data_IF_192794628704
#
_entry.id   IF_192794628704
#
_cell.length_a   1.000
_cell.length_b   1.000
_cell.length_c   1.000
_cell.angle_alpha   90.00
_cell.angle_beta   90.00
_cell.angle_gamma   90.00
#
_symmetry.space_group_name_H-M   'P 1'
#
loop_
_entity.id
_entity.type
_entity.pdbx_description
1 polymer ?
#
# COMPACT_ATOMS: atom_id res chain seq x y z
N UNK A 1 5.73 -11.88 -22.24
CA UNK A 1 4.50 -11.38 -21.75
C UNK A 1 5.34 -10.89 -19.82
N UNK A 2 4.85 -9.72 -19.87
CA UNK A 2 5.10 -8.76 -18.55
C UNK A 2 4.82 -8.96 -18.05
N UNK A 3 4.88 -9.97 -16.36
CA UNK A 3 4.27 -10.23 -15.03
C UNK A 3 4.19 -9.21 -14.19
N UNK A 4 2.50 -8.34 -14.40
CA UNK A 4 2.37 -7.42 -13.88
C UNK A 4 2.08 -7.91 -12.35
N UNK A 5 1.86 -7.70 -11.33
CA UNK A 5 1.31 -7.85 -10.07
C UNK A 5 0.83 -6.79 -9.61
N UNK A 6 -0.77 -6.94 -8.61
CA UNK A 6 -0.99 -5.97 -8.22
C UNK A 6 -0.96 -6.08 -6.48
N UNK A 7 -0.29 -4.65 -6.56
CA UNK A 7 -0.62 -4.72 -5.01
C UNK A 7 -0.97 -3.73 -4.28
N UNK A 8 -1.77 -2.91 -4.66
CA UNK A 8 -3.07 -1.96 -4.47
C UNK A 8 -4.00 -1.85 -5.29
N UNK A 9 -5.14 -1.91 -4.36
CA UNK A 9 -6.41 -1.64 -5.41
C UNK A 9 -6.90 -1.29 -4.96
N UNK A 10 -6.93 0.34 -4.89
CA UNK A 10 -8.03 1.52 -4.57
C UNK A 10 -9.35 1.52 -5.21
N UNK A 11 -10.09 1.99 -4.29
CA UNK A 11 -11.91 1.76 -4.88
C UNK A 11 -12.25 2.96 -4.37
N UNK A 12 -13.04 4.13 -5.13
CA UNK A 12 -13.62 5.74 -4.97
C UNK A 12 -14.68 5.43 -5.57
N UNK A 13 -15.94 5.32 -5.01
CA UNK A 13 -17.35 4.40 -5.12
C UNK A 13 -17.74 6.62 -4.54
N UNK A 14 -19.08 6.70 -5.25
CA UNK A 14 -20.07 7.84 -5.00
C UNK A 14 -21.52 7.05 -5.66
N UNK A 15 -22.26 6.77 -3.81
CA UNK A 15 -23.31 6.27 -4.04
C UNK A 15 -24.42 7.77 -4.14
N UNK A 16 -25.45 7.70 -5.39
CA UNK A 16 -26.60 8.74 -5.49
C UNK A 16 -27.72 8.39 -4.58
N UNK A 17 -28.45 9.31 -3.98
CA UNK A 17 -29.47 8.61 -2.50
C UNK A 17 -30.34 8.31 -3.60
N UNK A 18 -30.79 8.74 -5.28
CA UNK A 18 -31.50 8.45 -5.96
C UNK A 18 -31.79 6.71 -6.57
N UNK A 19 -30.66 7.01 -6.46
CA UNK A 19 -30.88 5.03 -7.04
C UNK A 19 -31.05 4.24 -6.04
N UNK A 20 -31.26 4.11 -4.79
CA UNK A 20 -31.62 3.00 -3.51
C UNK A 20 -32.97 3.23 -3.12
N UNK A 21 -33.67 3.36 -4.37
CA UNK A 21 -35.60 3.12 -4.11
C UNK A 21 -36.03 1.56 -3.30
N UNK A 22 -34.89 0.55 -3.59
CA UNK A 22 -35.06 -0.93 -2.66
C UNK A 22 -33.61 -1.32 -2.07
N UNK A 23 -33.98 -1.21 -0.96
CA UNK A 23 -33.01 -1.36 0.72
C UNK A 23 -33.54 -1.06 1.84
N UNK A 24 -34.45 -1.60 2.07
CA UNK A 24 -34.91 -0.90 3.91
C UNK A 24 -33.39 -0.70 4.75
N UNK A 25 -32.83 0.41 4.80
CA UNK A 25 -32.24 0.99 5.72
C UNK A 25 -32.63 2.25 6.38
N UNK A 26 -33.26 2.41 7.33
CA UNK A 26 -34.15 3.40 8.37
C UNK A 26 -32.67 4.58 8.10
N UNK A 27 -32.41 5.21 7.25
CA UNK A 27 -31.92 6.69 7.19
C UNK A 27 -32.67 7.71 7.62
N UNK A 28 -32.57 7.39 9.06
CA UNK A 28 -33.26 8.65 9.54
C UNK A 28 -32.82 9.90 9.77
N UNK A 29 -33.61 10.86 8.65
CA UNK A 29 -33.23 12.15 8.88
C UNK A 29 -31.65 12.95 8.45
N UNK A 30 -32.08 12.80 7.12
CA UNK A 30 -31.24 13.51 6.09
C UNK A 30 -30.88 15.09 6.75
N UNK A 31 -29.88 14.99 7.44
CA UNK A 31 -29.60 16.69 7.83
C UNK A 31 -28.65 17.09 7.06
N UNK A 32 -28.98 18.17 6.41
CA UNK A 32 -28.90 19.14 5.10
C UNK A 32 -27.68 19.06 5.46
N UNK A 33 -26.14 18.55 5.39
CA UNK A 33 -24.97 19.28 5.99
C UNK A 33 -24.57 20.14 5.14
N UNK A 34 -23.87 21.29 6.02
CA UNK A 34 -24.14 22.19 5.69
C UNK A 34 -22.49 22.02 4.96
N UNK A 35 -22.16 22.83 3.98
CA UNK A 35 -20.91 23.07 3.55
C UNK A 35 -20.06 23.29 3.86
N UNK A 36 -19.57 23.93 5.23
CA UNK A 36 -18.55 23.96 6.16
C UNK A 36 -18.60 22.47 7.20
N UNK A 37 -19.77 21.92 7.20
CA UNK A 37 -19.73 20.35 7.69
C UNK A 37 -18.50 19.44 6.69
N UNK A 38 -19.45 19.71 5.75
CA UNK A 38 -18.89 18.83 4.32
C UNK A 38 -17.38 18.78 4.21
N UNK A 39 -16.54 20.25 3.93
CA UNK A 39 -15.60 20.32 3.67
C UNK A 39 -14.63 20.01 4.95
N UNK A 40 -14.86 20.12 6.21
CA UNK A 40 -14.53 19.18 7.30
C UNK A 40 -14.15 18.41 7.76
N UNK A 41 -15.02 17.72 7.01
CA UNK A 41 -15.16 16.10 6.22
C UNK A 41 -14.19 15.20 5.64
N UNK A 42 -14.36 16.03 4.61
CA UNK A 42 -13.56 15.73 3.38
C UNK A 42 -12.09 16.01 3.19
N UNK A 43 -11.86 17.17 4.62
CA UNK A 43 -10.41 17.27 4.65
C UNK A 43 -9.81 16.33 5.48
N UNK A 44 -10.97 16.06 6.50
CA UNK A 44 -10.43 15.02 7.57
C UNK A 44 -10.00 13.99 6.68
N UNK A 45 -10.92 13.43 5.80
CA UNK A 45 -11.00 12.01 4.58
C UNK A 45 -9.66 12.34 4.56
N UNK A 46 -9.40 13.23 3.86
CA UNK A 46 -8.04 13.55 2.75
C UNK A 46 -6.71 13.52 3.48
N UNK A 47 -6.88 13.85 5.01
CA UNK A 47 -5.68 13.67 5.92
C UNK A 47 -5.61 12.35 6.38
N UNK A 48 -6.55 11.27 6.58
CA UNK A 48 -5.97 10.15 7.12
C UNK A 48 -6.25 9.45 5.44
N UNK A 49 -6.72 9.62 4.45
CA UNK A 49 -5.67 9.49 3.17
C UNK A 49 -4.43 9.40 3.23
N UNK A 50 -4.11 10.84 3.45
CA UNK A 50 -2.62 10.65 2.88
C UNK A 50 -1.65 9.88 4.65
N UNK A 51 -1.92 9.75 5.72
CA UNK A 51 -1.43 9.13 6.16
C UNK A 51 -1.55 7.52 6.14
N UNK A 52 -2.63 7.00 5.19
CA UNK A 52 -2.68 5.45 4.88
C UNK A 52 -1.46 5.78 4.21
N UNK A 53 -1.74 6.11 3.11
CA UNK A 53 -1.20 5.56 2.21
C UNK A 53 0.68 5.61 2.48
N UNK A 54 0.96 6.29 3.45
CA UNK A 54 2.81 6.22 4.30
C UNK A 54 2.29 4.78 4.74
N UNK A 55 1.69 4.20 4.81
CA UNK A 55 1.49 3.20 6.02
C UNK A 55 1.53 1.29 4.57
N UNK A 56 0.95 1.92 3.79
CA UNK A 56 0.94 0.95 3.02
C UNK A 56 2.02 0.53 1.70
N UNK A 57 2.15 -1.29 1.31
CA UNK A 57 3.10 -1.74 0.94
C UNK A 57 3.96 -0.67 -0.29
N UNK A 58 3.18 -0.40 -1.13
CA UNK A 58 2.99 0.38 -2.10
C UNK A 58 4.07 1.47 -2.01
N UNK A 59 3.54 2.41 -0.59
CA UNK A 59 4.92 3.35 -0.36
C UNK A 59 5.97 2.88 -0.02
N UNK A 60 6.27 2.04 0.83
CA UNK A 60 7.56 0.92 1.07
C UNK A 60 8.29 0.60 0.11
N UNK A 61 7.31 0.12 -1.27
CA UNK A 61 8.33 0.34 -2.18
C UNK A 61 9.00 1.07 -2.83
N UNK A 62 7.92 2.01 -3.30
CA UNK A 62 8.31 3.14 -3.79
C UNK A 62 9.82 3.66 -3.06
N UNK A 63 9.68 3.78 -1.54
CA UNK A 63 10.86 4.27 -0.68
C UNK A 63 12.16 3.54 -1.07
N UNK A 64 11.59 1.91 -1.51
CA UNK A 64 13.32 1.35 -1.29
C UNK A 64 13.59 1.53 -2.87
N UNK A 65 12.64 1.41 -3.81
CA UNK A 65 13.06 1.74 -5.38
C UNK A 65 13.79 3.39 -5.05
N UNK A 66 13.18 4.14 -4.47
CA UNK A 66 14.16 5.29 -4.50
C UNK A 66 15.27 5.51 -3.37
N UNK A 67 15.52 4.91 -2.84
CA UNK A 67 16.31 4.41 -2.09
C UNK A 67 17.61 3.54 -2.60
N UNK A 68 17.82 2.56 -3.18
CA UNK A 68 18.68 1.19 -3.29
C UNK A 68 19.03 1.70 -4.79
N UNK A 69 20.53 2.18 -4.99
CA UNK A 69 21.49 2.07 -6.19
C UNK A 69 21.27 0.83 -6.36
N UNK A 70 20.31 -0.61 -6.24
CA UNK A 70 20.20 -1.90 -6.98
C UNK A 70 19.18 -1.69 -8.13
N UNK A 71 19.94 -1.48 -9.25
CA UNK A 71 18.84 -2.07 -10.55
C UNK A 71 17.77 -3.08 -10.46
N UNK A 72 16.87 -1.83 -10.89
CA UNK A 72 15.68 -2.16 -11.14
C UNK A 72 15.23 -3.60 -11.72
N UNK A 73 14.92 -4.79 -11.23
CA UNK A 73 14.60 -6.30 -11.02
C UNK A 73 12.95 -5.85 -11.41
N UNK A 74 11.95 -4.52 -10.80
CA UNK A 74 10.64 -4.39 -10.94
C UNK A 74 10.13 -2.63 -10.90
N UNK A 75 9.76 -2.64 -11.46
CA UNK A 75 8.93 -1.49 -11.60
C UNK A 75 7.78 -0.74 -11.45
N UNK A 76 6.88 0.16 -10.16
CA UNK A 76 6.34 0.96 -9.86
C UNK A 76 4.92 1.29 -10.27
N UNK A 77 4.12 0.72 -11.21
CA UNK A 77 3.41 1.60 -12.57
C UNK A 77 1.94 1.87 -11.62
N UNK A 78 1.11 2.39 -11.97
CA UNK A 78 -0.38 2.93 -11.86
C UNK A 78 -1.33 2.66 -12.46
N UNK A 79 -2.72 2.20 -12.56
CA UNK A 79 -3.47 1.86 -13.75
C UNK A 79 -4.63 2.62 -13.39
N UNK A 80 -5.61 3.25 -13.52
CA UNK A 80 -7.19 4.06 -13.47
C UNK A 80 -7.61 3.45 -14.21
N UNK A 81 -9.11 3.05 -13.78
CA UNK A 81 -9.91 2.25 -14.87
C UNK A 81 -11.11 2.48 -13.83
N UNK A 82 -12.23 2.57 -14.39
CA UNK A 82 -14.21 2.69 -14.17
C UNK A 82 -14.46 1.41 -13.99
N UNK A 83 -13.74 0.27 -14.70
CA UNK A 83 -14.28 -1.03 -14.30
C UNK A 83 -13.12 -1.71 -13.29
N UNK A 84 -13.58 -2.51 -12.65
CA UNK A 84 -12.99 -3.23 -12.01
C UNK A 84 -12.73 -4.89 -12.15
N UNK A 85 -11.70 -5.18 -12.70
CA UNK A 85 -11.61 -6.62 -13.29
C UNK A 85 -11.52 -7.24 -11.87
N UNK A 86 -12.75 -7.95 -11.15
CA UNK A 86 -12.02 -8.77 -10.31
C UNK A 86 -10.76 -9.34 -10.31
N UNK A 87 -10.62 -9.68 -8.91
CA UNK A 87 -9.44 -10.96 -8.59
C UNK A 87 -9.91 -12.31 -8.65
N UNK A 88 -9.02 -13.26 -8.56
CA UNK A 88 -8.87 -14.25 -8.66
C UNK A 88 -9.13 -14.68 -7.11
N UNK A 89 -10.00 -15.75 -7.01
CA UNK A 89 -10.01 -16.27 -5.15
C UNK A 89 -8.65 -16.54 -4.52
N UNK A 90 -7.86 -17.06 -5.55
CA UNK A 90 -6.23 -16.88 -4.97
C UNK A 90 -5.92 -15.52 -4.73
N UNK A 91 -6.09 -14.58 -5.27
CA UNK A 91 -5.65 -13.15 -5.21
C UNK A 91 -6.13 -12.54 -4.24
N UNK A 92 -7.29 -12.85 -3.93
CA UNK A 92 -8.50 -12.15 -2.59
C UNK A 92 -8.07 -12.57 -1.68
N UNK A 93 -7.80 -13.67 -1.21
CA UNK A 93 -7.04 -14.36 -0.28
C UNK A 93 -6.00 -14.20 0.41
N UNK A 94 -5.31 -13.71 -0.82
CA UNK A 94 -3.74 -12.37 -0.18
C UNK A 94 -3.93 -10.98 0.04
N UNK A 95 -5.33 -10.57 0.15
CA UNK A 95 -5.50 -9.26 0.14
C UNK A 95 -6.11 -8.97 1.35
N UNK A 96 -6.00 -7.73 2.19
CA UNK A 96 -6.21 -7.42 2.81
C UNK A 96 -7.14 -5.91 2.74
N UNK A 97 -8.40 -5.55 3.27
CA UNK A 97 -8.83 -4.46 2.74
C UNK A 97 -9.13 -3.24 4.29
N UNK A 98 -9.04 -2.41 4.05
CA UNK A 98 -9.09 -0.94 4.70
C UNK A 98 -9.85 0.11 4.28
N UNK A 99 -11.27 0.30 4.85
CA UNK A 99 -12.17 0.97 4.31
C UNK A 99 -12.08 2.48 5.09
N UNK A 100 -12.17 3.90 4.75
CA UNK A 100 -12.20 5.45 5.17
C UNK A 100 -13.57 5.10 5.84
N UNK A 101 -13.94 5.72 6.91
CA UNK A 101 -15.34 6.67 7.00
C UNK A 101 -16.12 7.48 5.91
N UNK A 102 -16.93 7.22 5.70
CA UNK A 102 -17.85 7.74 4.10
C UNK A 102 -17.62 8.78 4.51
N UNK A 103 -18.15 9.64 3.37
CA UNK A 103 -18.67 11.69 3.51
C UNK A 103 -19.80 11.21 3.33
N UNK A 104 -20.75 11.36 4.24
CA UNK A 104 -22.33 12.13 3.53
C UNK A 104 -22.30 13.50 2.74
N UNK A 105 -22.78 13.26 1.67
CA UNK A 105 -22.97 14.45 1.07
C UNK A 105 -25.17 14.68 1.37
N UNK A 106 -25.67 16.13 0.76
CA UNK A 106 -26.67 16.16 0.55
C UNK A 106 -27.16 15.17 -0.54
N UNK A 107 -26.40 14.61 -1.88
CA UNK A 107 -26.67 13.73 -2.73
C UNK A 107 -26.36 12.38 -2.72
N UNK A 108 -25.50 12.21 -1.64
CA UNK A 108 -25.02 10.84 -1.77
C UNK A 108 -24.09 10.65 -0.40
N UNK A 109 -23.45 9.61 -1.19
CA UNK A 109 -22.13 9.06 0.06
C UNK A 109 -20.94 9.02 -0.76
N UNK A 110 -19.72 9.18 -0.42
CA UNK A 110 -18.59 9.42 -0.77
C UNK A 110 -17.78 8.50 0.31
N UNK A 111 -17.47 6.91 -0.87
CA UNK A 111 -16.65 6.25 -0.01
C UNK A 111 -15.40 5.72 -0.52
N UNK A 112 -14.47 5.68 -0.02
CA UNK A 112 -12.92 5.13 -0.26
C UNK A 112 -12.73 3.81 0.29
N UNK A 113 -11.66 3.09 -0.46
CA UNK A 113 -11.40 1.92 -0.05
C UNK A 113 -9.86 1.36 -0.73
N UNK A 114 -9.21 0.77 -0.06
CA UNK A 114 -8.44 0.04 -0.74
C UNK A 114 -8.09 -1.47 -0.35
N UNK A 115 -7.83 -2.43 -1.38
CA UNK A 115 -6.94 -3.78 -1.18
C UNK A 115 -5.94 -3.75 -1.43
N UNK A 116 -4.94 -4.23 -0.59
CA UNK A 116 -3.67 -4.27 -0.03
C UNK A 116 -2.64 -5.73 0.32
N UNK A 117 -1.56 -6.14 -0.34
CA UNK A 117 -1.45 -7.12 0.06
C UNK A 117 -0.33 -7.02 0.77
N UNK A 118 -0.39 -8.40 2.50
CA UNK A 118 0.40 -8.02 3.35
C UNK A 118 2.00 -8.35 3.42
N UNK A 119 2.23 -9.15 2.29
CA UNK A 119 3.85 -9.49 1.83
C UNK A 119 4.44 -8.86 0.80
N UNK A 120 5.53 -8.46 0.80
CA UNK A 120 6.57 -7.83 -0.84
C UNK A 120 7.63 -8.97 -0.88
N UNK A 121 7.32 -10.49 -0.27
CA UNK A 121 8.60 -10.89 -0.57
C UNK A 121 7.21 -12.15 -1.40
N UNK A 122 6.28 -12.28 -1.08
CA UNK A 122 5.22 -12.97 -1.94
C UNK A 122 5.36 -12.19 -3.36
N UNK A 123 5.76 -10.77 -3.42
CA UNK A 123 5.90 -10.26 -5.10
C UNK A 123 6.88 -10.85 -5.75
N UNK A 124 7.82 -10.90 -4.78
CA UNK A 124 9.41 -12.09 -4.93
C UNK A 124 9.84 -13.03 -5.57
N UNK A 125 8.86 -13.95 -4.30
CA UNK A 125 8.89 -15.31 -4.82
C UNK A 125 8.44 -15.91 -6.23
N UNK A 126 7.34 -15.34 -6.97
CA UNK A 126 7.34 -15.81 -8.13
C UNK A 126 8.37 -15.16 -9.46
N UNK A 127 9.08 -14.82 -9.11
CA UNK A 127 10.14 -14.78 -10.31
C UNK A 127 11.74 -14.50 -9.45
N UNK A 128 11.63 -15.66 -9.89
CA UNK A 128 12.83 -17.08 -9.82
C UNK A 128 14.07 -16.12 -8.82
N UNK A 129 14.07 -15.60 -7.58
CA UNK A 129 14.35 -15.48 -6.69
C UNK A 129 15.46 -16.17 -5.87
N UNK A 130 16.30 -16.62 -6.74
CA UNK A 130 17.36 -17.60 -6.32
C UNK A 130 18.78 -17.01 -5.87
N UNK A 131 18.43 -15.85 -5.79
CA UNK A 131 19.78 -14.80 -5.08
C UNK A 131 19.17 -13.73 -4.45
N UNK A 132 18.18 -14.29 -3.04
CA UNK A 132 18.31 -13.60 -2.01
C UNK A 132 19.66 -14.13 -0.98
N UNK A 133 20.57 -12.74 -1.29
CA UNK A 133 21.48 -13.19 -0.75
C UNK A 133 21.73 -13.31 0.41
N UNK A 134 21.65 -14.90 0.96
CA UNK A 134 21.93 -15.57 2.02
C UNK A 134 23.44 -14.35 2.52
N UNK A 135 23.92 -13.66 3.63
CA UNK A 135 24.71 -13.67 3.65
C UNK A 135 25.74 -14.83 3.64
N UNK A 136 26.71 -14.91 2.95
CA UNK A 136 27.51 -15.80 2.98
C UNK A 136 29.00 -15.46 3.72
N UNK A 137 29.10 -16.08 4.93
CA UNK A 137 29.64 -16.00 6.20
C UNK A 137 31.34 -16.63 5.00
N UNK A 138 32.03 -15.60 4.90
CA UNK A 138 33.24 -15.60 4.39
C UNK A 138 34.14 -16.27 5.88
N UNK A 139 34.15 -17.79 5.65
CA UNK A 139 35.20 -18.79 6.74
C UNK A 139 36.55 -18.16 6.90
N UNK A 140 36.89 -17.62 5.62
CA UNK A 140 38.43 -17.44 5.64
C UNK A 140 38.95 -15.64 6.23
N UNK A 141 37.82 -15.15 6.96
CA UNK A 141 38.10 -14.00 7.82
C UNK A 141 38.48 -14.34 9.10
N UNK A 142 38.42 -15.18 9.64
CA UNK A 142 38.79 -15.84 10.40
C UNK A 142 40.09 -16.00 10.76
N UNK A 143 41.55 -15.00 11.33
CA UNK A 143 42.53 -15.97 11.10
C UNK A 143 43.27 -14.75 9.94
N UNK A 144 42.28 -14.21 8.88
CA UNK A 144 43.30 -13.18 8.30
C UNK A 144 44.21 -12.01 9.05
N UNK A 145 45.47 -12.16 8.69
CA UNK A 145 46.36 -11.27 9.44
C UNK A 145 46.11 -9.63 8.97
N UNK A 146 45.31 -9.34 8.02
CA UNK A 146 44.54 -8.02 7.66
C UNK A 146 43.35 -7.59 8.65
N UNK A 147 42.45 -8.42 9.31
CA UNK A 147 41.66 -8.69 10.03
C UNK A 147 42.09 -8.61 11.94
N UNK A 148 43.26 -8.09 11.95
CA UNK A 148 44.14 -7.86 13.62
C UNK A 148 43.92 -6.43 13.36
N UNK A 149 42.93 -6.09 14.86
CA UNK A 149 43.02 -4.53 15.04
C UNK A 149 44.82 -3.83 15.37
N UNK A 150 44.88 -3.02 14.77
CA UNK A 150 45.84 -2.25 14.84
C UNK A 150 46.29 -2.23 16.82
N UNK A 151 47.53 -2.62 16.87
CA UNK A 151 47.92 -2.23 18.32
C UNK A 151 47.89 -0.96 18.85
N UNK A 152 47.67 -0.79 19.67
CA UNK A 152 47.23 0.53 20.52
C UNK A 152 48.40 1.12 20.87
N UNK A 153 49.18 2.19 20.22
CA UNK A 153 50.14 2.59 20.75
C UNK A 153 50.26 3.06 22.16
N UNK A 154 51.95 2.66 22.46
CA UNK A 154 51.53 3.03 23.78
C UNK A 154 51.65 5.09 24.23
N UNK A 155 50.81 5.26 25.52
CA UNK A 155 51.07 6.64 25.99
C UNK A 155 52.11 6.80 27.02
N UNK A 156 52.83 7.11 26.27
CA UNK A 156 53.92 7.88 27.00
C UNK A 156 53.80 9.43 27.63
#
# INVERSE_FOLDING_TARGET
>A
KESAKIIERWILQYENKKSSASVNVKCRRSASTSFHTLYKKSILMLRSLYSTLRLLPAYKLFRDLMSSARIRMYNLGHRISSFIEPFTRGEEAHMHRFVFTPVETSSGLLSLSVLYTSSLLDVVDGSDASTLLVPHFIPEYVGSPLAEPLKRFPSG
#
